data_IF_083461084136
#
_entry.id   IF_083461084136
#
_cell.length_a   1.000
_cell.length_b   1.000
_cell.length_c   1.000
_cell.angle_alpha   90.00
_cell.angle_beta   90.00
_cell.angle_gamma   90.00
#
_symmetry.space_group_name_H-M   'P 1'
#
loop_
_entity.id
_entity.type
_entity.pdbx_description
1 polymer ?
#
# COMPACT_ATOMS: atom_id res chain seq x y z
N UNK A 1 -23.68 -11.85 19.77
CA UNK A 1 -22.10 -12.21 18.92
C UNK A 1 -21.78 -12.25 18.02
N UNK A 2 -22.53 -11.42 17.28
CA UNK A 2 -22.42 -11.47 15.56
C UNK A 2 -21.29 -10.03 15.41
N UNK A 3 -21.93 -8.59 16.47
CA UNK A 3 -20.88 -7.96 15.96
C UNK A 3 -19.56 -7.31 15.91
N UNK A 4 -19.40 -8.54 17.17
CA UNK A 4 -17.44 -7.88 17.47
C UNK A 4 -16.83 -8.67 16.07
N UNK A 5 -17.35 -9.82 15.37
CA UNK A 5 -16.80 -10.78 14.09
C UNK A 5 -16.81 -9.69 13.09
N UNK A 6 -18.01 -9.44 12.79
CA UNK A 6 -18.16 -8.66 11.59
C UNK A 6 -17.16 -7.14 11.63
N UNK A 7 -17.14 -6.32 12.65
CA UNK A 7 -15.62 -5.30 12.70
C UNK A 7 -14.32 -5.70 12.72
N UNK A 8 -14.50 -6.83 13.11
CA UNK A 8 -12.57 -7.46 13.19
C UNK A 8 -12.41 -7.74 11.82
N UNK A 9 -13.52 -8.47 10.92
CA UNK A 9 -13.12 -8.91 9.66
C UNK A 9 -13.13 -7.61 8.63
N UNK A 10 -13.98 -6.28 8.57
CA UNK A 10 -13.99 -5.44 8.06
C UNK A 10 -12.63 -5.17 8.21
N UNK A 11 -12.26 -4.83 9.77
CA UNK A 11 -10.99 -4.17 9.75
C UNK A 11 -9.73 -5.15 8.86
N UNK A 12 -9.56 -6.37 9.32
CA UNK A 12 -9.05 -7.37 8.13
C UNK A 12 -9.17 -6.93 6.73
N UNK A 13 -10.31 -6.87 6.19
CA UNK A 13 -10.47 -6.80 4.96
C UNK A 13 -10.12 -5.15 4.06
N UNK A 14 -10.10 -4.40 4.98
CA UNK A 14 -9.28 -2.46 4.71
C UNK A 14 -7.86 -2.92 5.00
N UNK A 15 -6.99 -3.45 5.44
CA UNK A 15 -5.64 -3.81 5.71
C UNK A 15 -5.57 -4.59 4.34
N UNK A 16 -6.32 -5.75 3.88
CA UNK A 16 -6.12 -6.44 2.72
C UNK A 16 -6.20 -6.20 1.61
N UNK A 17 -7.28 -4.91 1.47
CA UNK A 17 -7.34 -4.06 0.35
C UNK A 17 -5.82 -3.32 0.14
N UNK A 18 -5.85 -2.78 1.21
CA UNK A 18 -4.57 -1.62 1.10
C UNK A 18 -3.13 -2.35 0.51
N UNK A 19 -2.90 -3.57 1.11
CA UNK A 19 -2.05 -4.40 0.36
C UNK A 19 -2.08 -4.73 -1.17
N UNK A 20 -3.33 -5.26 -1.53
CA UNK A 20 -3.54 -5.91 -2.52
C UNK A 20 -3.41 -5.00 -3.69
N UNK A 21 -4.05 -3.82 -3.12
CA UNK A 21 -3.54 -2.34 -3.93
C UNK A 21 -2.50 -2.23 -4.66
N UNK A 22 -1.43 -1.90 -3.91
CA UNK A 22 -0.30 -1.25 -3.68
C UNK A 22 0.77 -2.63 -4.17
N UNK A 23 0.63 -4.20 -4.00
CA UNK A 23 1.36 -5.28 -4.75
C UNK A 23 0.76 -5.30 -5.97
N UNK A 24 -0.27 -4.58 -6.57
CA UNK A 24 -0.83 -4.89 -7.96
C UNK A 24 -0.03 -3.63 -8.53
N UNK A 25 -0.52 -2.66 -7.98
CA UNK A 25 0.39 -1.41 -8.63
C UNK A 25 1.81 -1.51 -8.71
N UNK A 26 2.79 -2.05 -7.78
CA UNK A 26 3.77 -2.64 -8.10
C UNK A 26 4.35 -3.30 -9.05
N UNK A 27 3.24 -4.50 -9.19
CA UNK A 27 3.38 -5.81 -10.30
C UNK A 27 3.21 -4.86 -11.85
N UNK A 28 1.91 -3.92 -11.77
CA UNK A 28 1.99 -2.93 -12.81
C UNK A 28 2.92 -2.21 -13.73
N UNK A 29 3.63 -1.91 -12.52
CA UNK A 29 4.51 -1.26 -13.06
C UNK A 29 6.03 -1.58 -13.28
N UNK A 30 6.48 -2.58 -12.52
CA UNK A 30 7.77 -3.52 -12.98
C UNK A 30 7.12 -4.21 -14.50
N UNK A 31 5.85 -4.48 -15.18
CA UNK A 31 5.78 -4.60 -16.20
C UNK A 31 5.85 -3.48 -17.16
N UNK A 32 5.40 -2.36 -17.50
CA UNK A 32 5.16 -1.42 -18.02
C UNK A 32 6.36 -0.56 -18.29
N UNK A 33 6.96 -0.54 -17.23
CA UNK A 33 8.40 0.38 -16.98
C UNK A 33 9.80 -0.37 -17.10
N UNK A 34 10.38 0.06 -18.22
CA UNK A 34 11.87 -0.56 -18.48
C UNK A 34 12.61 -0.20 -17.20
N UNK A 35 12.67 0.84 -16.11
CA UNK A 35 13.23 0.50 -14.84
C UNK A 35 11.98 0.47 -13.94
N UNK A 36 12.21 0.09 -12.82
CA UNK A 36 10.98 0.51 -11.69
C UNK A 36 10.92 1.77 -11.13
N UNK A 37 9.79 2.25 -11.33
CA UNK A 37 9.67 3.70 -11.07
C UNK A 37 9.28 4.06 -9.40
N UNK A 38 10.40 3.89 -8.54
CA UNK A 38 10.29 3.86 -7.15
C UNK A 38 9.74 4.77 -6.62
N UNK A 39 10.19 6.12 -6.68
CA UNK A 39 9.89 7.52 -6.41
C UNK A 39 8.00 7.78 -7.07
N UNK A 40 7.41 7.20 -8.21
CA UNK A 40 6.01 6.77 -8.50
C UNK A 40 5.62 6.22 -7.54
N UNK A 41 5.52 5.08 -7.77
CA UNK A 41 5.27 4.30 -6.39
C UNK A 41 4.51 4.45 -4.77
N UNK A 42 5.85 5.54 -4.52
CA UNK A 42 5.73 5.42 -3.06
C UNK A 42 5.05 7.07 -3.13
N UNK A 43 5.31 7.70 -4.04
CA UNK A 43 4.34 8.83 -4.20
C UNK A 43 2.72 8.75 -4.60
N UNK A 44 2.59 7.66 -5.07
CA UNK A 44 1.45 7.08 -5.12
C UNK A 44 0.96 6.61 -3.91
N UNK A 45 1.27 6.00 -2.88
CA UNK A 45 0.95 5.49 -1.38
C UNK A 45 1.29 6.41 -0.76
N UNK A 46 1.90 7.56 -1.05
CA UNK A 46 1.70 8.90 -0.18
C UNK A 46 0.71 9.83 -0.29
N UNK A 47 0.43 10.24 -1.38
CA UNK A 47 -1.07 10.87 -1.89
C UNK A 47 -1.85 10.14 -1.67
N UNK A 48 -2.36 8.75 -2.21
CA UNK A 48 -3.84 8.08 -1.67
C UNK A 48 -3.93 7.91 -0.12
N UNK A 49 -2.82 7.97 0.64
CA UNK A 49 -2.98 8.07 2.09
C UNK A 49 -3.32 9.64 2.43
N UNK A 50 -2.50 10.60 2.14
CA UNK A 50 -3.18 11.87 2.49
C UNK A 50 -4.98 12.17 1.61
N UNK A 51 -5.29 11.64 0.63
CA UNK A 51 -6.73 11.63 0.14
C UNK A 51 -7.13 10.97 0.94
N UNK A 52 -7.29 9.77 1.65
CA UNK A 52 -7.85 9.14 2.42
C UNK A 52 -8.05 9.42 4.31
N UNK A 53 -7.04 10.24 4.63
CA UNK A 53 -6.83 10.78 5.60
C UNK A 53 -7.76 12.09 5.58
N UNK A 54 -8.22 12.85 4.34
CA UNK A 54 -8.95 13.64 4.08
C UNK A 54 -10.27 13.72 4.40
N UNK A 55 -10.77 12.70 3.57
CA UNK A 55 -11.87 11.78 3.21
C UNK A 55 -12.63 11.07 4.30
N UNK A 56 -11.54 10.38 5.02
CA UNK A 56 -12.58 8.83 5.72
C UNK A 56 -11.95 9.39 7.14
N UNK A 57 -10.93 9.92 7.29
CA UNK A 57 -10.35 10.20 8.69
C UNK A 57 -9.36 9.14 9.59
N UNK A 58 -9.46 8.87 10.27
CA UNK A 58 -9.05 7.31 11.31
C UNK A 58 -9.52 6.41 10.79
N UNK A 59 -10.77 6.16 10.16
CA UNK A 59 -11.24 5.10 9.17
C UNK A 59 -10.91 4.31 8.39
N UNK A 60 -9.45 5.12 7.68
CA UNK A 60 -9.06 4.73 6.95
C UNK A 60 -7.21 4.08 7.56
N UNK A 61 -6.94 4.38 8.67
CA UNK A 61 -5.65 4.08 8.84
C UNK A 61 -5.40 3.02 8.64
N UNK A 62 -6.06 1.79 9.08
CA UNK A 62 -5.94 0.56 8.71
C UNK A 62 -5.66 0.32 7.66
N UNK A 63 -6.08 0.79 6.41
CA UNK A 63 -5.97 0.45 4.73
C UNK A 63 -4.55 1.15 4.48
N UNK A 64 -4.25 2.34 5.41
CA UNK A 64 -2.82 2.86 5.48
C UNK A 64 -1.71 2.19 5.22
N UNK A 65 -1.70 1.76 6.48
CA UNK A 65 -0.76 0.75 7.30
C UNK A 65 -0.86 -0.45 6.07
N UNK A 66 -1.68 -1.04 5.78
CA UNK A 66 -1.78 -2.25 4.97
C UNK A 66 -0.90 -1.73 3.47
N UNK A 67 -1.51 -0.58 2.85
CA UNK A 67 -0.68 0.18 1.71
C UNK A 67 0.73 0.14 1.98
N UNK A 68 1.20 0.45 2.87
CA UNK A 68 2.82 0.79 3.38
C UNK A 68 3.45 -0.68 3.32
N UNK A 69 2.46 -1.20 4.37
CA UNK A 69 3.41 -2.38 4.58
C UNK A 69 3.68 -3.22 3.54
N UNK A 70 2.88 -2.98 2.15
CA UNK A 70 3.45 -3.57 0.81
C UNK A 70 4.32 -2.47 0.03
N UNK A 71 4.16 -1.28 0.62
CA UNK A 71 5.20 -0.10 -0.37
C UNK A 71 6.36 -0.66 0.16
N UNK A 72 6.88 -0.72 1.53
CA UNK A 72 8.14 -0.88 1.67
C UNK A 72 8.97 -1.94 0.75
N UNK A 73 8.71 -3.33 1.13
CA UNK A 73 9.55 -4.25 1.11
C UNK A 73 9.09 -4.13 -0.52
N UNK A 74 8.87 -4.04 -1.39
CA UNK A 74 8.77 -3.86 -2.64
C UNK A 74 10.06 -2.77 -3.41
N UNK A 75 9.92 -1.38 -2.16
CA UNK A 75 10.88 -0.36 -2.41
C UNK A 75 12.56 -1.04 -1.81
N UNK A 76 12.50 -1.55 -1.46
CA UNK A 76 13.38 -2.38 -0.69
C UNK A 76 14.08 -3.32 -1.67
N UNK A 77 13.29 -4.26 -2.65
CA UNK A 77 13.37 -5.32 -3.17
C UNK A 77 14.15 -4.71 -4.48
N UNK A 78 13.41 -3.68 -5.24
CA UNK A 78 14.02 -2.85 -6.56
C UNK A 78 14.48 -1.74 -6.03
N UNK A 79 15.43 -1.04 -5.22
CA UNK A 79 16.27 -0.13 -5.18
C UNK A 79 17.41 -1.35 -4.06
N UNK A 80 17.02 -2.53 -4.23
CA UNK A 80 18.61 -3.08 -3.73
C UNK A 80 19.65 -2.78 -4.34
N UNK A 81 19.54 -2.77 -5.73
CA UNK A 81 21.07 -2.80 -6.67
C UNK A 81 21.38 -1.38 -6.59
N UNK A 82 20.65 -0.33 -6.30
CA UNK A 82 20.92 1.32 -6.28
C UNK A 82 21.69 1.31 -5.05
N UNK A 83 21.08 0.99 -3.88
CA UNK A 83 21.63 1.40 -2.43
C UNK A 83 22.86 0.29 -1.76
N UNK A 84 23.12 -0.60 -2.35
CA UNK A 84 24.21 -1.60 -1.94
C UNK A 84 25.43 -2.11 -3.12
N UNK A 85 25.41 -0.99 -4.17
CA UNK A 85 26.42 -0.77 -5.43
C UNK A 85 27.25 0.21 -4.85
#
# INVERSE_FOLDING_TARGET
>A
MNNHVYSEMRSLNQLLLGLFIAANYACLLSLTAAAFPWLAYLGTAVGLSVILLCWLGKRSVLFITGLFAATFPYLLLFEWHTIFQ
#
